data_IF_607124707523
#
_entry.id   IF_607124707523
#
_cell.length_a   1.000
_cell.length_b   1.000
_cell.length_c   1.000
_cell.angle_alpha   90.00
_cell.angle_beta   90.00
_cell.angle_gamma   90.00
#
_symmetry.space_group_name_H-M   'P 1'
#
loop_
_entity.id
_entity.type
_entity.pdbx_description
1 polymer ?
#
# COMPACT_ATOMS: atom_id res chain seq x y z
N UNK A 1 20.59 27.55 -15.65
CA UNK A 1 19.35 26.10 -16.21
C UNK A 1 18.58 26.09 -14.48
N UNK A 2 17.59 26.60 -14.88
CA UNK A 2 16.83 26.04 -13.49
C UNK A 2 16.83 24.30 -13.49
N UNK A 3 16.96 23.89 -12.45
CA UNK A 3 16.84 22.26 -11.96
C UNK A 3 15.35 22.71 -11.80
N UNK A 4 14.29 22.09 -13.07
CA UNK A 4 13.26 21.60 -12.59
C UNK A 4 13.19 20.47 -12.18
N UNK A 5 12.82 20.66 -10.36
CA UNK A 5 12.54 20.03 -9.48
C UNK A 5 11.54 19.02 -10.21
N UNK A 6 11.57 17.78 -10.47
CA UNK A 6 10.34 17.36 -10.82
C UNK A 6 9.52 16.95 -9.51
N UNK A 7 8.21 17.00 -9.36
CA UNK A 7 7.05 17.32 -8.88
C UNK A 7 6.73 15.87 -8.29
N UNK A 8 7.19 15.48 -6.77
CA UNK A 8 6.19 13.83 -7.08
C UNK A 8 5.16 13.29 -7.38
N UNK A 9 4.96 12.68 -7.66
CA UNK A 9 3.34 11.77 -8.01
C UNK A 9 3.66 10.58 -7.32
N UNK A 10 2.08 10.34 -6.79
CA UNK A 10 1.67 9.45 -6.17
C UNK A 10 0.50 8.24 -6.80
N UNK A 11 1.12 7.38 -6.01
CA UNK A 11 0.10 6.03 -6.27
C UNK A 11 -0.68 5.41 -5.21
N UNK A 12 -1.96 5.36 -5.46
CA UNK A 12 -2.95 4.98 -3.86
C UNK A 12 -3.38 3.37 -4.16
N UNK A 13 -3.27 2.48 -3.61
CA UNK A 13 -3.15 1.09 -4.22
C UNK A 13 -4.35 0.59 -2.95
N UNK A 14 -5.59 0.31 -3.03
CA UNK A 14 -6.46 -0.26 -2.19
C UNK A 14 -6.53 -1.73 -1.79
N UNK A 15 -6.83 -2.24 -1.01
CA UNK A 15 -6.81 -3.78 0.00
C UNK A 15 -7.73 -4.96 -1.24
N UNK A 16 -8.10 -5.95 -0.08
CA UNK A 16 -8.39 -6.90 -0.86
C UNK A 16 -10.19 -6.90 -0.94
N UNK A 17 -10.65 -7.04 -2.00
CA UNK A 17 -12.36 -6.95 -2.54
C UNK A 17 -12.42 -5.24 -2.87
N UNK A 18 -11.15 -4.45 -2.82
CA UNK A 18 -11.54 -3.26 -2.75
C UNK A 18 -11.80 -2.96 -3.78
N UNK A 19 -11.71 -1.07 -4.06
CA UNK A 19 -11.16 -0.77 -5.10
C UNK A 19 -11.03 1.17 -4.62
N UNK A 20 -10.14 1.47 -6.06
CA UNK A 20 -9.96 3.23 -5.55
C UNK A 20 -11.04 3.77 -5.44
N UNK A 21 -11.94 3.54 -5.46
CA UNK A 21 -13.34 4.08 -4.78
C UNK A 21 -14.09 4.35 -3.04
N UNK A 22 -13.06 3.35 -2.58
CA UNK A 22 -13.20 2.54 -0.85
C UNK A 22 -12.13 3.50 -0.18
N UNK A 23 -12.92 3.26 1.21
CA UNK A 23 -12.17 4.09 2.53
C UNK A 23 -11.74 5.34 2.35
N UNK A 24 -10.07 5.65 2.82
CA UNK A 24 -10.13 6.89 2.52
C UNK A 24 -9.56 7.76 0.91
N UNK A 25 -9.31 6.46 0.18
CA UNK A 25 -8.46 6.59 -1.09
C UNK A 25 -9.20 7.96 -1.44
N UNK A 26 -10.43 7.83 -1.97
CA UNK A 26 -11.08 8.95 -2.71
C UNK A 26 -10.54 10.66 -1.94
N UNK A 27 -10.86 10.43 -0.76
CA UNK A 27 -10.59 11.62 0.06
C UNK A 27 -8.87 12.25 0.05
N UNK A 28 -8.14 10.98 0.08
CA UNK A 28 -6.97 11.20 -0.17
C UNK A 28 -6.12 11.82 -1.29
N UNK A 29 -7.11 11.30 -2.10
CA UNK A 29 -6.98 11.34 -3.87
C UNK A 29 -6.98 12.57 -3.81
N UNK A 30 -8.13 13.65 -3.76
CA UNK A 30 -8.67 14.69 -3.41
C UNK A 30 -7.78 16.01 -2.24
N UNK A 31 -7.07 15.71 -1.60
CA UNK A 31 -6.62 16.10 -0.66
C UNK A 31 -4.64 16.44 -1.65
N UNK A 32 -4.07 15.25 -2.53
CA UNK A 32 -3.00 15.70 -3.18
C UNK A 32 -3.69 16.52 -4.67
N UNK A 33 -4.37 16.55 -5.07
CA UNK A 33 -5.25 16.93 -6.26
C UNK A 33 -5.21 18.61 -5.69
N UNK A 34 -5.66 18.88 -4.83
CA UNK A 34 -5.71 20.10 -4.35
C UNK A 34 -4.52 20.53 -4.15
N UNK A 35 -2.99 19.96 -3.65
CA UNK A 35 -2.13 20.52 -3.89
C UNK A 35 -1.44 20.47 -5.50
N UNK A 36 -1.91 20.47 -6.95
CA UNK A 36 -1.44 20.88 -7.58
C UNK A 36 -0.28 19.47 -8.12
N UNK A 37 -0.66 18.03 -7.26
CA UNK A 37 0.58 17.24 -7.60
C UNK A 37 -0.58 15.91 -8.10
N UNK A 38 0.42 15.27 -9.40
CA UNK A 38 0.01 13.86 -9.86
C UNK A 38 -0.49 12.88 -8.99
N UNK A 39 -1.36 11.76 -8.61
CA UNK A 39 -1.77 11.12 -8.38
C UNK A 39 -3.14 10.14 -8.86
N UNK A 40 -2.22 8.64 -9.13
CA UNK A 40 -2.87 7.50 -9.72
C UNK A 40 -3.56 6.49 -8.87
N UNK A 41 -4.45 6.21 -8.93
CA UNK A 41 -5.25 5.18 -8.56
C UNK A 41 -6.00 4.02 -8.87
N UNK A 42 -5.11 2.74 -9.39
CA UNK A 42 -5.20 1.98 -10.47
C UNK A 42 -6.88 1.20 -9.49
N UNK A 43 -7.52 0.90 -10.42
CA UNK A 43 -8.53 -0.37 -10.25
C UNK A 43 -7.76 -1.95 -9.97
N UNK A 44 -7.08 -2.26 -9.07
CA UNK A 44 -6.31 -3.66 -9.39
C UNK A 44 -7.68 -4.77 -9.71
N UNK A 45 -7.21 -5.85 -10.75
CA UNK A 45 -8.07 -7.07 -10.47
C UNK A 45 -8.46 -7.88 -9.10
N UNK A 46 -10.00 -7.80 -9.28
CA UNK A 46 -10.11 -7.92 -7.92
C UNK A 46 -11.69 -9.24 -7.84
N UNK A 47 -11.62 -9.96 -7.31
CA UNK A 47 -12.27 -11.53 -6.68
C UNK A 47 -11.04 -12.72 -6.72
N UNK A 48 -11.74 -13.83 -5.84
CA UNK A 48 -10.90 -14.48 -5.94
C UNK A 48 -10.07 -14.87 -6.84
N UNK A 49 -10.53 -15.11 -8.10
CA UNK A 49 -10.07 -15.89 -9.30
C UNK A 49 -8.58 -14.81 -10.14
N UNK A 50 -9.23 -13.21 -9.94
CA UNK A 50 -8.54 -12.43 -10.70
C UNK A 50 -7.66 -11.61 -9.61
N UNK A 51 -7.70 -11.39 -8.14
CA UNK A 51 -7.08 -10.76 -7.40
C UNK A 51 -5.66 -11.83 -6.82
N UNK A 52 -4.87 -11.48 -7.89
CA UNK A 52 -3.50 -12.84 -7.70
C UNK A 52 -2.16 -11.83 -7.89
N UNK A 53 -0.76 -12.17 -7.40
CA UNK A 53 0.21 -11.44 -7.21
C UNK A 53 0.22 -11.18 -8.96
N UNK A 54 0.08 -12.35 -9.77
CA UNK A 54 0.40 -12.13 -11.97
C UNK A 54 -0.44 -11.14 -11.95
N UNK A 55 -1.64 -11.14 -11.79
CA UNK A 55 -2.51 -10.13 -12.43
C UNK A 55 -1.66 -8.54 -11.81
N UNK A 56 -2.21 -8.96 -10.90
CA UNK A 56 -1.73 -7.20 -9.84
C UNK A 56 -0.17 -7.14 -10.38
N UNK A 57 0.34 -7.43 -10.67
CA UNK A 57 1.88 -7.49 -11.00
C UNK A 57 1.74 -6.98 -12.67
N UNK A 58 1.24 -8.22 -13.56
CA UNK A 58 0.89 -7.52 -14.61
C UNK A 58 0.20 -5.77 -15.16
N UNK A 59 -0.58 -5.20 -14.67
CA UNK A 59 -1.00 -4.44 -14.55
C UNK A 59 -0.29 -3.00 -13.90
N UNK A 60 0.43 -3.28 -12.87
CA UNK A 60 1.12 -2.20 -12.61
C UNK A 60 2.76 -2.25 -13.13
N UNK A 61 3.18 -3.11 -13.85
CA UNK A 61 3.91 -2.80 -14.98
C UNK A 61 3.59 -1.85 -15.89
N UNK A 62 1.97 -1.88 -16.60
CA UNK A 62 2.03 -1.14 -17.46
C UNK A 62 1.82 0.69 -16.73
N UNK A 63 1.97 1.07 -15.48
CA UNK A 63 2.40 2.57 -14.90
C UNK A 63 4.32 2.01 -14.55
N UNK A 64 4.97 0.99 -14.62
CA UNK A 64 6.28 1.67 -14.73
C UNK A 64 6.53 1.90 -16.55
N UNK A 65 6.52 1.07 -17.56
CA UNK A 65 6.61 1.25 -18.94
C UNK A 65 5.76 2.41 -19.06
N UNK A 66 5.14 3.39 -18.63
CA UNK A 66 4.54 4.48 -18.65
C UNK A 66 5.60 5.46 -18.57
N UNK A 67 6.13 5.28 -17.12
CA UNK A 67 7.23 5.73 -16.70
C UNK A 67 6.20 6.55 -15.67
N UNK A 68 5.18 6.26 -14.86
CA UNK A 68 4.30 6.67 -13.63
C UNK A 68 5.03 5.91 -12.40
N UNK A 69 5.30 5.14 -11.95
CA UNK A 69 6.34 4.58 -10.81
C UNK A 69 7.80 4.46 -11.37
N UNK A 70 8.54 5.35 -10.58
CA UNK A 70 9.60 5.73 -10.65
C UNK A 70 10.31 6.50 -9.25
N UNK A 71 11.81 6.78 -9.43
CA UNK A 71 12.55 7.29 -8.05
C UNK A 71 11.68 8.20 -7.09
N UNK A 72 11.16 9.32 -8.58
CA UNK A 72 10.31 10.50 -7.81
C UNK A 72 8.60 9.95 -7.04
N UNK A 73 8.31 8.48 -7.09
CA UNK A 73 7.07 8.03 -6.53
C UNK A 73 6.74 7.41 -4.96
N UNK A 74 5.65 8.53 -4.86
CA UNK A 74 5.48 8.04 -3.26
C UNK A 74 3.66 6.79 -3.26
N UNK A 75 4.02 5.54 -2.91
CA UNK A 75 3.03 4.61 -2.95
C UNK A 75 2.67 4.26 -1.66
N UNK A 76 1.26 4.45 -1.57
CA UNK A 76 0.49 4.29 -0.15
C UNK A 76 -0.10 3.31 -0.77
N UNK A 77 -0.59 2.58 0.25
CA UNK A 77 -0.99 0.77 0.18
C UNK A 77 -1.53 0.23 1.33
N UNK A 78 -2.91 0.26 1.03
CA UNK A 78 -3.60 -0.99 2.29
C UNK A 78 -4.13 -2.24 1.95
N UNK A 79 -3.68 -2.51 3.16
CA UNK A 79 -4.16 -4.19 3.98
C UNK A 79 -3.25 -5.08 2.88
N UNK A 80 -3.95 -5.69 2.11
CA UNK A 80 -2.88 -6.90 1.61
C UNK A 80 -2.09 -5.89 0.53
N UNK A 81 -2.26 -4.96 -0.11
CA UNK A 81 -1.49 -3.95 -1.00
C UNK A 81 0.30 -3.96 -0.18
N UNK A 82 0.29 -3.58 0.82
CA UNK A 82 1.33 -3.64 1.04
C UNK A 82 2.63 -4.64 0.84
N UNK A 83 1.97 -5.58 0.57
CA UNK A 83 3.18 -6.98 0.68
C UNK A 83 3.12 -7.31 -0.69
N UNK A 84 2.07 -7.62 -1.65
CA UNK A 84 2.21 -7.10 -3.03
C UNK A 84 2.98 -6.45 -3.40
N UNK A 85 2.98 -4.82 -2.73
CA UNK A 85 4.23 -3.71 -3.29
C UNK A 85 6.18 -3.91 -3.19
N UNK A 86 5.72 -4.67 -1.72
CA UNK A 86 7.13 -5.73 -1.30
C UNK A 86 7.60 -6.38 -2.32
N UNK A 87 6.78 -7.63 -2.60
CA UNK A 87 7.37 -8.11 -3.79
C UNK A 87 7.28 -7.82 -5.23
N UNK A 88 6.41 -6.61 -5.78
CA UNK A 88 6.66 -6.58 -7.11
C UNK A 88 7.73 -5.53 -7.13
N UNK A 89 8.06 -4.49 -6.21
CA UNK A 89 9.39 -3.57 -6.18
C UNK A 89 10.76 -4.24 -6.31
N UNK A 90 10.78 -5.35 -5.57
CA UNK A 90 11.95 -6.64 -5.47
C UNK A 90 12.32 -6.92 -6.60
N UNK A 91 10.97 -7.48 -7.08
CA UNK A 91 11.13 -8.63 -8.41
C UNK A 91 11.67 -7.99 -9.68
N UNK A 92 10.79 -6.98 -9.34
CA UNK A 92 11.44 -6.11 -10.75
C UNK A 92 12.07 -5.02 -11.18
N UNK A 93 12.99 -4.82 -9.61
CA UNK A 93 14.27 -4.23 -9.15
C UNK A 93 13.92 -2.17 -9.61
N UNK A 94 12.18 -2.12 -9.32
CA UNK A 94 12.00 -0.62 -9.26
C UNK A 94 12.33 0.02 -7.62
N UNK A 95 12.89 1.15 -7.96
CA UNK A 95 12.96 2.04 -6.93
C UNK A 95 11.96 3.10 -7.21
N UNK A 96 11.54 3.65 -5.97
CA UNK A 96 10.63 4.56 -5.61
C UNK A 96 10.88 5.73 -4.15
N UNK A 97 10.36 6.82 -4.07
CA UNK A 97 11.11 7.96 -3.25
C UNK A 97 10.35 7.77 -1.55
N UNK A 98 9.03 6.60 -1.45
CA UNK A 98 8.67 6.37 -0.32
C UNK A 98 7.08 5.57 -0.29
N UNK A 99 7.20 4.67 0.83
CA UNK A 99 6.54 4.12 0.59
C UNK A 99 5.26 4.05 2.17
N UNK A 100 4.61 4.10 2.08
CA UNK A 100 3.08 4.26 3.13
C UNK A 100 2.42 2.96 3.19
N UNK A 101 2.41 2.32 4.33
CA UNK A 101 2.08 1.35 4.43
C UNK A 101 0.97 1.42 5.74
N UNK A 102 -0.63 1.13 5.36
CA UNK A 102 -1.54 0.86 6.36
C UNK A 102 -2.25 -0.18 6.20
N UNK A 103 -2.43 -0.84 7.56
CA UNK A 103 -2.69 -2.31 7.84
C UNK A 103 -2.27 -3.19 6.74
N UNK A 104 -0.82 -3.34 6.90
CA UNK A 104 -0.29 -4.38 5.76
C UNK A 104 0.14 -5.40 6.83
N UNK A 105 0.22 -6.69 6.12
CA UNK A 105 0.40 -8.07 7.01
C UNK A 105 1.11 -8.52 5.49
N UNK A 106 1.81 -10.20 6.51
CA UNK A 106 3.08 -11.14 5.11
C UNK A 106 1.99 -12.49 5.89
N UNK A 107 1.72 -12.74 4.63
CA UNK A 107 1.16 -14.49 5.65
C UNK A 107 -0.08 -14.99 5.95
N UNK A 108 -0.87 -13.59 6.48
CA UNK A 108 -1.91 -14.02 7.55
C UNK A 108 -2.99 -14.68 6.80
N UNK A 109 -3.58 -15.67 7.32
CA UNK A 109 -4.04 -16.98 6.87
C UNK A 109 -5.31 -17.16 8.00
N UNK A 110 -6.54 -18.25 7.46
CA UNK A 110 -7.22 -18.41 8.66
C UNK A 110 -8.63 -17.72 8.58
N UNK A 111 -8.67 -16.61 7.79
CA UNK A 111 -10.43 -15.72 7.96
C UNK A 111 -11.33 -16.33 7.30
N UNK A 112 -11.31 -16.69 6.12
CA UNK A 112 -12.07 -17.93 5.32
C UNK A 112 -11.33 -18.07 3.76
N UNK A 113 -12.00 -19.33 3.25
CA UNK A 113 -11.56 -19.90 2.21
C UNK A 113 -10.37 -18.73 0.52
N UNK A 114 -11.47 -17.34 0.40
CA UNK A 114 -11.79 -16.81 -0.41
C UNK A 114 -10.20 -16.13 -0.16
N UNK A 115 -10.13 -15.33 1.45
CA UNK A 115 -9.16 -14.30 1.65
C UNK A 115 -7.83 -14.97 1.65
N UNK A 116 -8.21 -16.25 2.15
CA UNK A 116 -7.07 -17.29 2.31
C UNK A 116 -5.99 -17.54 0.82
N UNK A 117 -6.71 -17.65 -0.42
CA UNK A 117 -6.83 -17.83 -1.68
C UNK A 117 -5.55 -16.52 -2.39
N UNK A 118 -6.01 -15.59 -1.92
CA UNK A 118 -5.82 -14.07 -2.58
C UNK A 118 -4.53 -13.61 -1.53
N UNK A 119 -4.72 -13.86 -0.39
CA UNK A 119 -3.26 -13.75 0.79
C UNK A 119 -1.90 -14.78 0.20
N UNK A 120 -2.04 -16.30 0.04
CA UNK A 120 -1.63 -16.91 -0.23
C UNK A 120 -0.52 -16.09 -1.61
N UNK A 121 -1.75 -15.79 -2.97
CA UNK A 121 -0.70 -15.22 -4.15
C UNK A 121 0.26 -14.32 -3.84
N UNK A 122 0.20 -13.31 -2.61
CA UNK A 122 0.80 -11.89 -2.66
C UNK A 122 1.87 -12.46 -1.17
N UNK A 123 2.13 -13.93 -0.87
CA UNK A 123 3.34 -13.63 0.02
C UNK A 123 4.31 -13.86 -0.37
N UNK A 124 5.53 -13.27 0.24
CA UNK A 124 7.01 -12.82 -0.25
C UNK A 124 7.69 -13.20 0.74
N UNK A 125 8.64 -13.81 0.99
CA UNK A 125 9.64 -14.52 2.20
C UNK A 125 10.90 -13.64 2.46
N UNK A 126 11.15 -12.64 1.71
CA UNK A 126 12.28 -11.66 1.53
C UNK A 126 11.35 -10.53 1.87
N UNK A 127 11.01 -9.52 2.84
CA UNK A 127 10.49 -8.27 2.95
C UNK A 127 11.55 -7.44 3.45
N UNK A 128 12.45 -7.65 4.01
CA UNK A 128 13.87 -6.61 3.97
C UNK A 128 14.31 -6.02 2.83
N UNK A 129 14.24 -7.31 1.88
CA UNK A 129 14.62 -7.24 0.43
C UNK A 129 14.43 -5.22 0.09
N UNK A 130 12.99 -5.18 0.33
CA UNK A 130 12.47 -3.96 -0.12
C UNK A 130 12.89 -2.56 0.16
N UNK A 131 13.68 -2.60 1.28
CA UNK A 131 14.56 -1.68 1.68
C UNK A 131 15.96 -1.56 0.59
N UNK A 132 16.28 -2.47 -0.28
CA UNK A 132 17.47 -1.94 -1.39
C UNK A 132 16.37 -1.24 -2.11
N UNK A 133 15.13 -0.87 -2.08
CA UNK A 133 14.72 -0.30 -3.44
C UNK A 133 13.82 1.28 -3.08
N UNK A 134 13.67 0.95 -1.42
CA UNK A 134 13.43 2.51 -0.83
C UNK A 134 13.81 2.88 0.85
N UNK A 135 14.26 3.40 0.63
CA UNK A 135 14.44 4.00 2.51
C UNK A 135 13.91 5.00 2.79
N UNK A 136 12.84 5.01 2.81
CA UNK A 136 11.81 5.69 3.52
C UNK A 136 10.50 5.01 3.41
N UNK A 137 10.50 4.55 4.60
CA UNK A 137 8.93 3.30 4.39
C UNK A 137 8.02 3.88 5.92
N UNK A 138 6.76 4.14 5.99
CA UNK A 138 6.23 4.39 6.85
C UNK A 138 5.28 3.62 6.99
N UNK A 139 4.78 2.43 8.54
CA UNK A 139 3.89 1.68 8.35
C UNK A 139 2.97 2.46 9.46
N UNK A 140 1.54 2.48 9.22
CA UNK A 140 0.24 2.63 9.98
C UNK A 140 -0.32 1.29 10.29
N UNK A 141 -0.73 1.17 11.63
CA UNK A 141 -1.36 -0.14 12.20
C UNK A 141 -2.12 0.36 13.44
N UNK A 142 -2.98 -0.54 13.69
CA UNK A 142 -4.25 -0.30 14.91
C UNK A 142 -3.75 -0.96 15.73
N UNK A 143 -4.32 -0.89 16.92
CA UNK A 143 -4.42 -1.47 18.27
C UNK A 143 -5.51 -2.43 18.35
N UNK A 144 -6.90 -2.32 17.23
CA UNK A 144 -8.02 -3.02 17.85
C UNK A 144 -8.35 -3.46 16.09
N UNK A 145 -7.21 -3.58 15.33
CA UNK A 145 -7.47 -4.28 13.83
C UNK A 145 -8.82 -5.85 14.25
N UNK A 146 -10.03 -5.39 13.49
CA UNK A 146 -10.76 -7.13 13.98
C UNK A 146 -10.50 -7.81 12.55
N UNK A 147 -9.67 -7.93 11.86
CA UNK A 147 -9.14 -8.93 10.67
C UNK A 147 -8.06 -9.32 10.97
N UNK A 148 -6.63 -8.35 11.27
CA UNK A 148 -5.30 -8.69 11.42
C UNK A 148 -5.16 -8.77 12.98
N UNK A 149 -3.98 -9.66 13.16
CA UNK A 149 -4.00 -9.49 14.67
C UNK A 149 -2.74 -8.77 14.68
N UNK A 150 -3.06 -7.54 15.67
CA UNK A 150 -2.21 -6.53 16.06
C UNK A 150 -0.39 -6.95 15.96
N UNK A 151 -0.07 -8.50 16.81
CA UNK A 151 1.41 -8.57 16.51
C UNK A 151 1.77 -8.84 14.97
N UNK A 152 0.89 -9.35 14.39
CA UNK A 152 0.97 -9.60 12.71
C UNK A 152 1.70 -8.34 11.99
N UNK A 153 0.86 -7.31 11.89
CA UNK A 153 0.72 -6.24 11.49
C UNK A 153 2.33 -5.37 11.74
N UNK A 154 2.42 -5.57 13.10
CA UNK A 154 3.86 -5.01 14.25
C UNK A 154 5.32 -5.59 13.51
N UNK A 155 4.60 -7.09 13.51
CA UNK A 155 5.95 -7.94 13.08
C UNK A 155 6.37 -7.51 11.22
N UNK A 156 5.46 -7.34 10.68
CA UNK A 156 5.06 -6.84 9.32
C UNK A 156 6.33 -5.25 9.22
N UNK A 157 5.85 -4.32 9.81
CA UNK A 157 6.04 -3.38 10.26
C UNK A 157 7.20 -3.24 10.87
N UNK A 158 8.08 -4.01 11.65
CA UNK A 158 9.13 -4.44 12.47
C UNK A 158 10.14 -4.75 10.98
N UNK A 159 9.71 -5.57 10.27
CA UNK A 159 10.94 -6.01 9.16
C UNK A 159 10.96 -5.06 8.09
N UNK A 160 10.54 -3.91 7.75
CA UNK A 160 10.02 -2.95 6.67
C UNK A 160 10.93 -1.65 7.48
N UNK A 161 10.33 -1.32 8.91
CA UNK A 161 10.99 -0.38 9.35
C UNK A 161 11.12 0.34 10.86
N UNK A 162 11.08 1.39 11.29
CA UNK A 162 11.64 1.85 12.57
C UNK A 162 10.45 3.06 13.15
N UNK A 163 9.92 3.89 11.42
CA UNK A 163 8.93 4.71 11.52
C UNK A 163 7.66 4.19 11.61
N UNK A 164 7.14 3.65 12.92
CA UNK A 164 5.80 2.91 12.30
C UNK A 164 4.52 3.57 13.67
N UNK A 165 3.42 3.77 13.10
CA UNK A 165 2.42 5.11 13.84
C UNK A 165 1.50 3.79 14.07
N UNK A 166 0.84 3.66 15.14
CA UNK A 166 0.28 2.90 16.22
C UNK A 166 -1.35 3.97 16.11
N UNK A 167 -2.40 3.44 15.35
CA UNK A 167 -3.69 4.23 15.47
C UNK A 167 -4.55 3.48 16.83
N UNK A 168 -4.77 4.35 18.04
CA UNK A 168 -5.49 3.73 18.63
C UNK A 168 -7.11 3.72 18.12
N UNK A 169 -7.38 2.93 18.50
CA UNK A 169 -9.24 2.01 18.33
C UNK A 169 -9.33 2.06 16.68
N UNK A 170 -8.15 2.61 16.02
CA UNK A 170 -8.44 2.40 14.30
C UNK A 170 -9.45 1.67 13.75
N UNK A 171 -9.49 0.51 13.86
CA UNK A 171 -9.91 -0.81 13.53
C UNK A 171 -8.95 -1.39 12.45
N UNK A 172 -9.59 -1.53 11.21
CA UNK A 172 -8.81 -2.05 9.90
C UNK A 172 -8.59 -0.75 8.92
N UNK A 173 -8.52 0.41 9.46
CA UNK A 173 -8.44 1.79 8.75
C UNK A 173 -9.41 1.91 8.01
N UNK A 174 -10.37 1.13 7.47
CA UNK A 174 -11.48 1.19 6.44
C UNK A 174 -12.64 2.01 6.65
N UNK A 175 -13.39 2.09 5.80
CA UNK A 175 -14.60 2.57 6.04
C UNK A 175 -15.58 2.18 7.29
N UNK A 176 -15.47 0.84 7.41
CA UNK A 176 -16.26 -0.20 8.25
C UNK A 176 -15.94 0.70 9.35
N UNK A 177 -14.36 0.89 9.52
CA UNK A 177 -14.01 1.40 10.77
C UNK A 177 -14.33 3.23 11.17
N UNK A 178 -15.06 3.68 10.00
CA UNK A 178 -15.39 5.04 10.13
C UNK A 178 -14.39 5.84 9.67
N UNK A 179 -13.63 5.34 8.74
CA UNK A 179 -12.25 6.12 7.93
C UNK A 179 -12.67 6.41 6.36
N UNK A 180 -13.26 7.26 6.26
CA UNK A 180 -13.51 7.78 4.70
C UNK A 180 -12.63 8.80 4.92
N UNK A 181 -12.04 9.59 5.78
CA UNK A 181 -10.72 10.53 5.65
C UNK A 181 -9.78 9.97 6.67
N UNK A 182 -8.65 10.44 6.37
CA UNK A 182 -7.42 10.12 7.30
C UNK A 182 -6.44 11.06 7.25
N UNK A 183 -6.87 11.97 7.85
CA UNK A 183 -5.66 13.35 8.22
C UNK A 183 -3.98 13.05 8.93
N UNK A 184 -4.21 12.20 9.57
CA UNK A 184 -3.12 11.62 10.21
C UNK A 184 -2.09 11.31 9.04
N UNK A 185 -2.30 10.31 7.82
CA UNK A 185 -1.71 10.24 6.77
C UNK A 185 -0.89 11.46 6.23
N UNK A 186 -1.92 12.69 5.88
CA UNK A 186 -1.28 14.19 5.46
C UNK A 186 -0.29 14.21 5.76
N UNK A 187 0.71 14.27 7.41
CA UNK A 187 1.67 14.82 8.23
C UNK A 187 2.53 14.03 7.35
N UNK A 188 2.78 13.11 6.45
CA UNK A 188 3.70 11.86 5.86
C UNK A 188 4.20 12.09 4.27
N UNK A 189 2.75 12.90 3.34
CA UNK A 189 2.74 13.04 1.84
C UNK A 189 4.08 13.65 1.72
#
# INVERSE_FOLDING_TARGET
>A
MEVIKMKNNYLLLHGSFGSPFSNWIPWLRNEIESKELDVYTPDMPSGVKYQNYDNWNCLLKTYVDAGIINDNTVIIAHSIAPVFICKFLVENNIKVKRLIFVCGFNNYLGIDEEYDTVNRSMYFNNLEDTKKYCDDIICFYSDNDPYVKYDVEKEFADSLTDKQIVISNGGHINSESGYTEFNELLKYL
#
